data_IF_152144950438
#
_entry.id   IF_152144950438
#
_cell.length_a   1.000
_cell.length_b   1.000
_cell.length_c   1.000
_cell.angle_alpha   90.00
_cell.angle_beta   90.00
_cell.angle_gamma   90.00
#
_symmetry.space_group_name_H-M   'P 1'
#
loop_
_entity.id
_entity.type
_entity.pdbx_description
1 polymer ?
#
# COMPACT_ATOMS: atom_id res chain seq x y z
N UNK A 1 -13.41 26.05 -11.79
CA UNK A 1 -13.86 25.82 -10.74
C UNK A 1 -12.43 25.02 -9.82
N UNK A 2 -11.43 23.99 -10.39
CA UNK A 2 -10.71 23.44 -9.73
C UNK A 2 -9.34 24.33 -9.07
N UNK A 3 -8.82 25.69 -10.03
CA UNK A 3 -7.94 26.18 -9.84
C UNK A 3 -8.30 27.16 -8.85
N UNK A 4 -9.49 27.33 -8.45
CA UNK A 4 -9.69 28.09 -6.59
C UNK A 4 -9.28 27.37 -6.00
N UNK A 5 -9.69 26.40 -6.00
CA UNK A 5 -9.73 25.67 -4.87
C UNK A 5 -7.85 24.63 -4.59
N UNK A 6 -7.35 25.14 -5.09
CA UNK A 6 -6.40 24.48 -4.92
C UNK A 6 -5.34 25.81 -5.33
N UNK A 7 -5.53 26.82 -5.30
CA UNK A 7 -4.31 28.29 -5.84
C UNK A 7 -3.57 28.44 -4.44
N UNK A 8 -3.85 27.92 -3.35
CA UNK A 8 -2.95 28.07 -2.43
C UNK A 8 -1.97 26.54 -2.18
N UNK A 9 -1.71 25.93 -3.25
CA UNK A 9 -1.17 24.40 -2.94
C UNK A 9 -0.09 24.92 -3.93
N UNK A 10 1.24 24.47 -3.80
CA UNK A 10 2.39 24.52 -4.38
C UNK A 10 1.88 23.96 -6.14
N UNK A 11 2.61 24.59 -7.64
CA UNK A 11 2.42 24.24 -8.10
C UNK A 11 3.41 23.38 -8.49
N UNK A 12 2.97 22.42 -9.83
CA UNK A 12 4.20 21.52 -10.18
C UNK A 12 4.76 22.54 -11.83
N UNK A 13 6.35 22.33 -11.20
CA UNK A 13 6.86 23.71 -12.33
C UNK A 13 7.26 22.96 -13.64
N UNK A 14 7.56 23.34 -14.68
CA UNK A 14 7.89 22.86 -16.00
C UNK A 14 9.48 22.37 -15.68
N UNK A 15 10.13 21.47 -15.84
CA UNK A 15 11.34 20.76 -15.76
C UNK A 15 11.27 20.43 -14.32
N UNK A 16 9.94 19.94 -13.03
CA UNK A 16 10.20 19.16 -12.68
C UNK A 16 9.49 17.99 -12.39
N UNK A 17 9.72 16.97 -11.69
CA UNK A 17 9.05 15.82 -11.06
C UNK A 17 8.45 15.17 -9.78
N UNK A 18 7.14 15.71 -9.68
CA UNK A 18 6.53 14.81 -8.85
C UNK A 18 6.47 13.33 -8.00
N UNK A 19 6.78 12.94 -7.23
CA UNK A 19 6.78 11.39 -7.09
C UNK A 19 5.57 11.24 -5.52
N UNK A 20 4.66 10.99 -6.57
CA UNK A 20 3.10 11.16 -6.02
C UNK A 20 2.58 9.48 -5.94
N UNK A 21 2.11 9.39 -4.47
CA UNK A 21 1.14 8.56 -4.12
C UNK A 21 -0.22 8.46 -4.07
N UNK A 22 -0.71 7.28 -5.22
CA UNK A 22 -2.50 7.25 -5.68
C UNK A 22 -3.27 6.55 -4.58
N UNK A 23 -2.41 6.25 -3.45
CA UNK A 23 -3.17 5.91 -2.47
C UNK A 23 -3.35 4.33 -2.92
N UNK A 24 -4.41 3.47 -1.71
CA UNK A 24 -4.26 1.87 -1.70
C UNK A 24 -5.38 1.34 -2.84
N UNK A 25 -5.87 2.23 -3.67
CA UNK A 25 -6.94 1.96 -4.41
C UNK A 25 -8.15 2.69 -5.58
N UNK A 26 -9.14 3.43 -3.67
CA UNK A 26 -9.80 4.06 -3.99
C UNK A 26 -9.48 6.17 -4.63
N UNK A 27 -10.06 5.94 -5.59
CA UNK A 27 -9.22 7.41 -5.96
C UNK A 27 -10.02 8.28 -4.94
N UNK A 28 -10.73 8.25 -3.97
CA UNK A 28 -11.24 9.22 -3.11
C UNK A 28 -10.05 8.99 -1.99
N UNK A 29 -9.45 8.10 -2.02
CA UNK A 29 -8.13 8.44 -0.92
C UNK A 29 -6.98 9.31 -1.49
N UNK A 30 -7.10 9.98 -2.63
CA UNK A 30 -5.68 10.64 -3.28
C UNK A 30 -5.94 11.98 -2.31
N UNK A 31 -4.84 12.80 -2.12
CA UNK A 31 -4.61 13.86 -1.25
C UNK A 31 -4.41 14.84 -2.04
N UNK A 32 -5.51 15.82 -1.82
CA UNK A 32 -5.20 17.59 -2.36
C UNK A 32 -4.62 17.60 -3.20
N UNK A 33 -3.27 17.58 -3.33
CA UNK A 33 -2.17 17.47 -3.53
C UNK A 33 -1.40 16.93 -4.81
N UNK A 34 -1.90 15.57 -4.48
CA UNK A 34 -1.91 14.24 -5.63
C UNK A 34 -2.62 14.81 -6.99
N UNK A 35 -4.39 15.19 -6.79
CA UNK A 35 -5.27 15.27 -7.63
C UNK A 35 -4.57 16.68 -8.44
N UNK A 36 -4.16 17.84 -7.65
CA UNK A 36 -3.46 18.85 -8.02
C UNK A 36 -2.50 18.71 -9.22
N UNK A 37 -1.77 17.88 -8.94
CA UNK A 37 -0.47 17.34 -9.39
C UNK A 37 -1.10 16.37 -10.92
N UNK A 38 -2.20 15.55 -10.71
CA UNK A 38 -2.64 14.79 -11.76
C UNK A 38 -2.95 16.08 -12.79
N UNK A 39 -3.98 16.90 -12.48
CA UNK A 39 -4.58 17.80 -13.24
C UNK A 39 -3.54 18.89 -13.69
N UNK A 40 -2.29 18.95 -13.52
CA UNK A 40 -1.40 19.96 -13.76
C UNK A 40 0.05 19.17 -14.87
N UNK A 41 0.01 18.02 -14.48
CA UNK A 41 1.40 17.22 -14.99
C UNK A 41 1.06 17.16 -16.97
N UNK A 42 2.33 17.48 -17.65
CA UNK A 42 2.29 17.12 -19.27
C UNK A 42 2.36 15.51 -19.20
N UNK A 43 2.76 15.14 -18.48
CA UNK A 43 3.17 13.67 -18.23
C UNK A 43 3.29 12.84 -17.12
N UNK A 44 2.23 12.02 -17.22
CA UNK A 44 2.00 10.92 -15.96
C UNK A 44 2.67 9.80 -16.58
N UNK A 45 3.62 8.93 -15.20
CA UNK A 45 4.21 7.73 -15.44
C UNK A 45 3.89 7.25 -14.41
N UNK A 46 2.95 6.19 -14.93
CA UNK A 46 2.49 4.84 -13.42
C UNK A 46 2.94 3.53 -13.88
N UNK A 47 2.65 3.09 -12.11
CA UNK A 47 3.61 1.84 -12.47
C UNK A 47 1.64 1.10 -12.48
N UNK A 48 2.02 -0.45 -12.14
CA UNK A 48 0.81 -1.48 -12.21
C UNK A 48 -0.06 -1.38 -11.27
N UNK A 49 -0.24 -0.97 -9.85
CA UNK A 49 -0.45 -1.01 -8.84
C UNK A 49 -1.53 0.31 -8.90
N UNK A 50 -1.24 1.61 -9.43
CA UNK A 50 -2.39 2.66 -9.77
C UNK A 50 -3.63 2.26 -10.12
N UNK A 51 -4.33 2.41 -9.87
CA UNK A 51 -6.02 2.54 -10.23
C UNK A 51 -6.26 3.85 -11.11
N UNK A 52 -6.52 2.92 -12.41
CA UNK A 52 -6.57 3.66 -13.45
C UNK A 52 -7.57 5.08 -13.26
N UNK A 53 -8.97 5.05 -12.80
CA UNK A 53 -9.47 5.74 -12.16
C UNK A 53 -8.98 7.15 -11.51
N UNK A 54 -7.63 7.20 -10.90
CA UNK A 54 -7.31 8.48 -10.58
C UNK A 54 -6.36 9.31 -11.73
N UNK A 55 -6.51 8.32 -13.09
CA UNK A 55 -6.25 8.93 -14.48
C UNK A 55 -7.24 9.62 -14.42
N UNK A 56 -8.22 9.41 -14.57
CA UNK A 56 -9.26 10.37 -14.96
C UNK A 56 -9.72 12.08 -14.58
N UNK A 57 -8.50 12.60 -13.69
CA UNK A 57 -8.09 13.62 -12.96
C UNK A 57 -7.10 14.53 -14.02
N UNK A 58 -6.34 13.62 -14.98
CA UNK A 58 -6.03 14.39 -15.80
C UNK A 58 -6.39 14.89 -16.85
N UNK A 59 -5.49 15.89 -17.71
CA UNK A 59 -6.43 16.39 -18.51
C UNK A 59 -6.33 15.70 -19.98
N UNK A 60 -7.33 16.13 -20.99
CA UNK A 60 -7.05 15.40 -22.10
C UNK A 60 -5.92 14.83 -23.01
N UNK A 61 -5.31 16.34 -22.66
CA UNK A 61 -3.85 16.36 -23.46
C UNK A 61 -2.33 16.10 -22.62
N UNK A 62 -2.75 15.67 -21.46
CA UNK A 62 -1.54 15.11 -20.68
C UNK A 62 -1.40 13.03 -21.20
N UNK A 63 -0.04 13.29 -21.78
CA UNK A 63 0.82 11.68 -22.35
C UNK A 63 0.85 11.13 -20.78
N UNK A 64 0.32 9.60 -20.83
CA UNK A 64 0.00 8.78 -19.84
C UNK A 64 1.17 7.69 -20.68
N UNK A 65 2.06 7.39 -19.54
CA UNK A 65 3.24 6.66 -19.69
C UNK A 65 2.91 5.30 -19.03
N UNK A 66 2.70 3.73 -19.05
CA UNK A 66 2.70 2.82 -17.97
C UNK A 66 4.21 2.46 -18.40
N UNK A 67 4.74 2.46 -16.96
CA UNK A 67 6.03 1.77 -16.40
C UNK A 67 5.92 0.71 -15.93
N UNK A 68 4.74 0.11 -15.78
CA UNK A 68 4.82 -1.30 -15.22
C UNK A 68 5.51 -2.44 -16.13
N UNK A 69 5.17 -3.56 -15.64
CA UNK A 69 5.65 -4.89 -16.14
C UNK A 69 4.42 -5.20 -17.54
N UNK A 70 4.65 -5.24 -18.80
CA UNK A 70 3.48 -5.92 -19.79
C UNK A 70 4.02 -7.01 -20.40
N UNK A 71 2.19 -7.83 -20.09
CA UNK A 71 2.55 -9.08 -20.50
C UNK A 71 3.47 -9.55 -21.23
N UNK A 72 4.40 -10.80 -21.23
CA UNK A 72 5.19 -11.19 -22.16
C UNK A 72 6.76 -10.54 -22.41
N UNK A 73 6.99 -8.96 -22.03
CA UNK A 73 7.93 -8.29 -22.33
C UNK A 73 8.94 -7.93 -21.12
N UNK A 74 10.30 -7.95 -20.70
CA UNK A 74 11.21 -7.80 -19.99
C UNK A 74 10.78 -6.51 -19.17
N UNK A 75 10.46 -6.81 -18.18
CA UNK A 75 10.02 -5.38 -16.71
C UNK A 75 11.35 -4.32 -17.49
N UNK A 76 10.38 -3.02 -17.40
CA UNK A 76 11.90 -1.62 -17.25
C UNK A 76 12.71 -2.05 -16.13
N UNK A 77 13.86 -2.39 -16.33
CA UNK A 77 14.39 -1.84 -14.98
C UNK A 77 14.11 -0.70 -14.00
N UNK A 78 14.42 -0.78 -13.20
CA UNK A 78 13.92 0.62 -12.21
C UNK A 78 14.96 1.76 -12.71
N UNK A 79 16.01 1.26 -13.03
CA UNK A 79 17.31 2.32 -13.45
C UNK A 79 15.93 3.34 -14.98
N UNK A 80 15.79 2.28 -15.74
CA UNK A 80 15.70 3.11 -17.06
C UNK A 80 14.09 3.88 -16.61
N UNK A 81 12.99 3.40 -15.98
CA UNK A 81 12.22 4.55 -15.39
C UNK A 81 12.56 5.77 -14.45
N UNK A 82 13.73 5.39 -13.68
CA UNK A 82 14.05 7.04 -13.12
C UNK A 82 14.83 8.14 -14.55
N UNK A 83 15.76 7.25 -15.20
CA UNK A 83 15.81 7.87 -16.49
C UNK A 83 15.16 8.56 -17.19
N UNK A 84 13.80 7.81 -17.46
CA UNK A 84 12.88 8.50 -18.18
C UNK A 84 11.83 9.87 -17.67
N UNK A 85 12.10 9.64 -16.32
CA UNK A 85 11.54 10.94 -15.88
C UNK A 85 12.80 12.23 -15.78
N UNK A 86 14.01 11.78 -16.10
CA UNK A 86 15.26 13.10 -15.96
C UNK A 86 14.77 13.37 -17.44
N UNK A 87 14.75 12.25 -18.34
CA UNK A 87 14.28 12.54 -20.27
C UNK A 87 13.48 13.94 -19.90
N UNK A 88 12.38 13.62 -19.63
CA UNK A 88 11.32 13.97 -19.78
C UNK A 88 11.37 15.84 -18.88
N UNK A 89 11.90 15.58 -17.81
CA UNK A 89 11.89 17.55 -17.15
C UNK A 89 13.12 17.70 -17.83
N UNK A 90 14.14 17.29 -18.49
CA UNK A 90 15.02 17.97 -18.99
C UNK A 90 14.53 18.42 -20.19
N UNK A 91 13.35 18.41 -20.92
CA UNK A 91 12.28 18.23 -22.11
C UNK A 91 11.67 19.74 -21.45
N UNK A 92 11.98 20.42 -20.23
CA UNK A 92 10.91 20.84 -20.08
C UNK A 92 9.06 20.65 -19.54
N UNK A 93 8.98 19.10 -19.27
CA UNK A 93 7.71 18.84 -19.41
C UNK A 93 7.66 19.12 -17.68
N UNK A 94 6.35 19.13 -17.28
CA UNK A 94 5.78 19.06 -15.87
C UNK A 94 5.63 17.59 -15.80
N UNK A 95 6.62 16.86 -14.91
CA UNK A 95 6.59 15.31 -14.55
C UNK A 95 5.83 14.89 -13.81
N UNK A 96 4.64 14.11 -13.35
CA UNK A 96 4.39 13.61 -12.35
C UNK A 96 4.37 11.65 -12.50
N UNK A 97 5.16 11.28 -11.78
CA UNK A 97 5.65 9.73 -11.52
C UNK A 97 4.50 9.11 -10.49
N UNK A 98 3.66 8.41 -10.84
CA UNK A 98 2.14 7.86 -10.21
C UNK A 98 2.55 6.51 -9.74
N UNK A 99 2.70 6.38 -8.17
CA UNK A 99 2.36 5.30 -7.56
C UNK A 99 2.11 4.63 -6.70
N UNK A 100 1.61 3.56 -6.78
CA UNK A 100 0.36 2.71 -5.93
C UNK A 100 0.77 2.98 -4.35
N UNK A 101 -0.18 3.08 -3.53
CA UNK A 101 0.54 3.06 -1.97
C UNK A 101 1.09 4.99 -2.10
N UNK A 102 2.07 4.69 -1.26
CA UNK A 102 2.88 5.82 -1.00
C UNK A 102 4.43 5.68 -1.73
N UNK A 103 5.36 6.75 -2.28
CA UNK A 103 6.32 6.36 -2.65
C UNK A 103 7.56 5.79 -1.82
N UNK A 104 7.36 6.36 -1.19
CA UNK A 104 8.32 5.70 0.26
C UNK A 104 7.95 4.37 0.90
N UNK A 105 6.96 4.11 1.16
CA UNK A 105 6.69 2.98 1.87
C UNK A 105 6.83 1.39 0.59
N UNK A 106 7.85 0.25 0.75
CA UNK A 106 8.18 -0.04 -0.34
C UNK A 106 7.85 -0.28 -1.85
N UNK A 107 8.22 1.45 -2.28
CA UNK A 107 7.85 1.64 -3.98
C UNK A 107 9.22 2.13 -4.29
N UNK A 108 10.13 2.26 -3.89
CA UNK A 108 11.27 2.64 -4.56
C UNK A 108 11.40 3.91 -4.78
N UNK A 109 10.29 4.82 -4.40
CA UNK A 109 10.94 6.13 -4.66
C UNK A 109 11.92 6.71 -4.10
N UNK A 110 12.86 6.44 -3.34
CA UNK A 110 13.92 6.75 -2.48
C UNK A 110 14.93 7.11 -3.80
N UNK A 111 15.06 5.37 -4.19
CA UNK A 111 15.76 5.10 -5.80
C UNK A 111 15.46 6.15 -6.84
N UNK A 112 14.26 6.22 -7.12
CA UNK A 112 13.87 7.99 -8.21
C UNK A 112 14.36 9.01 -7.83
N UNK A 113 13.79 9.21 -6.62
CA UNK A 113 14.72 10.46 -5.83
C UNK A 113 15.91 10.76 -5.87
N UNK A 114 16.64 9.79 -5.50
CA UNK A 114 18.06 9.31 -5.80
C UNK A 114 19.00 10.31 -6.94
N UNK A 115 18.15 9.16 -7.97
CA UNK A 115 18.30 9.49 -9.54
C UNK A 115 17.95 11.09 -9.58
N UNK A 116 17.13 11.86 -9.31
CA UNK A 116 16.66 12.66 -9.85
C UNK A 116 17.94 14.16 -9.07
N UNK A 117 18.15 13.87 -8.06
CA UNK A 117 19.66 14.29 -7.41
C UNK A 117 20.52 14.62 -8.16
N UNK A 118 21.12 12.69 -8.47
CA UNK A 118 22.14 13.10 -9.49
C UNK A 118 22.29 14.03 -10.65
N UNK A 119 21.11 13.62 -11.27
CA UNK A 119 21.06 14.35 -12.47
C UNK A 119 20.49 15.97 -12.60
N UNK A 120 20.62 16.40 -11.27
CA UNK A 120 20.24 17.75 -10.32
C UNK A 120 18.22 18.51 -11.19
N UNK A 121 18.14 17.24 -11.08
CA UNK A 121 16.51 17.20 -11.52
C UNK A 121 15.63 17.79 -10.11
N UNK A 122 14.71 19.39 -10.34
CA UNK A 122 14.04 19.56 -8.85
C UNK A 122 12.96 18.57 -8.93
N UNK A 123 12.68 18.29 -7.64
CA UNK A 123 11.59 17.28 -7.39
C UNK A 123 10.62 17.31 -6.40
N UNK A 124 9.63 16.99 -5.91
CA UNK A 124 8.90 16.88 -4.81
C UNK A 124 8.12 15.28 -4.50
N UNK A 125 8.35 15.21 -3.03
CA UNK A 125 7.80 14.20 -3.05
C UNK A 125 5.99 14.29 -2.50
N UNK A 126 5.08 13.40 -2.74
CA UNK A 126 3.86 13.73 -2.46
C UNK A 126 3.19 12.26 -2.08
N UNK A 127 3.24 12.06 -0.58
CA UNK A 127 2.37 11.30 0.11
C UNK A 127 1.15 10.22 -0.10
N UNK A 128 0.99 9.39 -0.32
CA UNK A 128 -0.02 8.98 -0.40
C UNK A 128 -0.45 7.84 1.05
N UNK A 129 -1.60 7.68 0.82
CA UNK A 129 -2.28 6.55 1.82
C UNK A 129 -1.81 5.11 1.83
N UNK A 130 -0.77 4.37 2.27
CA UNK A 130 -0.22 3.31 2.05
C UNK A 130 -1.23 1.99 2.15
N UNK A 131 -1.17 1.03 2.02
CA UNK A 131 -2.37 -0.29 1.67
C UNK A 131 -2.30 -0.96 2.87
N UNK A 132 -0.97 -0.49 3.95
CA UNK A 132 -0.82 -1.04 5.14
C UNK A 132 -1.51 -0.48 6.11
N UNK A 133 -2.06 0.62 6.00
CA UNK A 133 -3.03 1.50 6.51
C UNK A 133 -4.45 1.69 5.54
N UNK A 134 -4.40 2.16 5.14
CA UNK A 134 -5.59 2.29 4.03
C UNK A 134 -6.97 1.24 3.34
N UNK A 135 -5.88 0.29 3.18
CA UNK A 135 -6.68 -1.16 2.76
C UNK A 135 -6.85 -1.79 4.37
N UNK A 136 -6.09 -1.51 5.00
CA UNK A 136 -6.93 -2.56 6.57
C UNK A 136 -7.76 -1.48 6.87
N UNK A 137 -8.20 -0.79 7.05
CA UNK A 137 -9.06 0.28 7.29
C UNK A 137 -10.33 0.30 6.48
N UNK A 138 -10.20 -0.28 4.89
CA UNK A 138 -11.03 -0.43 4.16
C UNK A 138 -11.71 -2.07 4.58
N UNK A 139 -10.78 -2.82 5.26
CA UNK A 139 -10.79 -4.12 5.31
C UNK A 139 -11.26 -4.39 6.79
N UNK A 140 -11.70 -2.86 7.88
CA UNK A 140 -11.99 -3.08 8.93
C UNK A 140 -10.86 -3.20 9.88
N UNK A 141 -10.24 -2.80 9.75
CA UNK A 141 -8.80 -3.81 10.64
C UNK A 141 -8.37 -2.76 11.31
N UNK A 142 -8.03 -1.96 12.44
CA UNK A 142 -7.79 -1.08 12.75
C UNK A 142 -6.03 -1.15 13.07
N UNK A 143 -4.94 -1.04 12.88
CA UNK A 143 -3.36 -1.11 12.97
C UNK A 143 -2.86 -0.73 14.38
N UNK A 144 -3.77 -0.30 14.82
CA UNK A 144 -3.59 0.25 16.48
C UNK A 144 -4.85 0.00 17.08
N UNK A 145 -4.98 -0.44 18.32
CA UNK A 145 -6.05 0.01 19.14
C UNK A 145 -5.62 -0.30 20.74
N UNK A 146 -5.83 0.49 21.28
CA UNK A 146 -5.80 0.72 22.95
C UNK A 146 -5.40 -0.21 23.43
N UNK A 147 -6.08 -0.87 23.86
CA UNK A 147 -5.89 -2.25 24.36
C UNK A 147 -5.79 -3.31 24.24
N UNK A 148 -5.29 -3.31 22.53
CA UNK A 148 -4.45 -4.73 22.30
C UNK A 148 -2.96 -4.42 21.83
N UNK A 149 -2.57 -3.17 20.88
CA UNK A 149 -1.02 -2.93 20.70
C UNK A 149 -0.85 -1.51 20.60
N UNK A 150 0.53 -1.34 20.99
CA UNK A 150 1.05 -0.16 20.97
C UNK A 150 2.09 0.28 19.93
N UNK A 151 2.33 -0.99 19.23
CA UNK A 151 2.91 -0.82 18.22
C UNK A 151 2.95 -1.58 16.62
N UNK A 152 3.36 -1.73 16.08
CA UNK A 152 3.14 -1.69 14.80
C UNK A 152 4.23 -2.32 13.55
N UNK A 153 4.58 -3.39 13.24
CA UNK A 153 6.07 -3.04 12.31
C UNK A 153 5.46 -3.17 10.93
N UNK A 154 6.02 -2.98 9.49
CA UNK A 154 6.17 -2.66 8.79
C UNK A 154 7.35 -3.90 7.91
N UNK A 155 6.63 -4.73 7.23
CA UNK A 155 7.88 -5.24 6.54
C UNK A 155 7.43 -5.93 4.62
N UNK A 156 8.13 -6.26 4.21
CA UNK A 156 8.50 -6.28 3.22
C UNK A 156 8.51 -8.27 3.01
N UNK A 157 7.55 -8.94 2.37
CA UNK A 157 7.57 -10.38 2.46
C UNK A 157 9.12 -10.85 1.38
N UNK A 158 9.28 -10.19 0.81
CA UNK A 158 10.49 -10.77 -0.32
C UNK A 158 11.28 -9.28 -0.73
N UNK A 159 12.77 -9.70 -1.24
CA UNK A 159 13.78 -8.75 -1.65
C UNK A 159 13.20 -8.66 -3.05
N UNK A 160 14.74 -7.84 -3.41
CA UNK A 160 14.70 -7.72 -5.20
C UNK A 160 14.88 -8.99 -6.01
N UNK A 161 15.40 -10.19 -5.04
CA UNK A 161 15.61 -11.36 -5.57
C UNK A 161 14.20 -12.40 -5.79
N UNK A 162 13.48 -11.51 -5.04
CA UNK A 162 11.63 -12.94 -5.03
C UNK A 162 11.90 -13.16 -4.10
N UNK A 163 13.05 -13.61 -2.99
CA UNK A 163 12.89 -14.53 -2.11
C UNK A 163 12.68 -13.84 -0.41
N UNK A 164 12.40 -14.25 0.36
CA UNK A 164 12.46 -13.56 2.25
C UNK A 164 13.59 -13.17 2.40
N UNK A 165 13.94 -11.99 2.91
CA UNK A 165 14.71 -11.13 2.94
C UNK A 165 15.44 -12.20 4.28
N UNK A 166 17.07 -12.71 3.92
CA UNK A 166 17.57 -12.92 5.15
C UNK A 166 17.73 -11.85 6.42
N UNK A 167 17.89 -10.49 5.93
CA UNK A 167 18.19 -9.66 6.60
C UNK A 167 17.55 -9.05 7.74
N UNK A 168 16.17 -9.89 7.71
CA UNK A 168 15.02 -9.49 8.58
C UNK A 168 15.44 -10.95 10.21
N UNK A 169 15.74 -10.10 11.24
CA UNK A 169 15.79 -10.58 12.00
C UNK A 169 13.95 -11.47 12.86
N UNK A 170 13.71 -12.54 12.35
CA UNK A 170 12.33 -12.61 12.66
C UNK A 170 12.07 -13.58 13.88
N UNK A 171 13.61 -13.61 14.93
CA UNK A 171 12.99 -14.05 16.43
C UNK A 171 12.93 -12.56 17.12
N UNK A 172 13.47 -11.56 16.53
CA UNK A 172 13.05 -10.20 17.03
C UNK A 172 11.90 -9.85 16.76
N UNK A 173 11.39 -9.65 15.67
CA UNK A 173 10.12 -9.44 15.37
C UNK A 173 9.39 -10.12 15.78
N UNK A 174 9.19 -11.39 15.96
CA UNK A 174 8.09 -12.40 16.33
C UNK A 174 7.51 -12.24 17.34
N UNK A 175 8.38 -11.89 18.46
CA UNK A 175 8.69 -11.35 20.06
C UNK A 175 8.41 -10.26 20.42
N UNK A 176 8.90 -9.19 19.64
CA UNK A 176 8.90 -7.65 19.67
C UNK A 176 7.28 -7.13 19.22
N UNK A 177 7.08 -7.56 18.32
CA UNK A 177 6.12 -6.84 17.59
C UNK A 177 4.65 -7.05 17.35
N UNK A 178 3.63 -6.98 18.32
CA UNK A 178 2.43 -7.33 18.59
C UNK A 178 0.83 -7.30 17.09
N UNK A 179 1.72 -6.05 16.50
CA UNK A 179 1.12 -6.41 14.93
C UNK A 179 2.41 -6.19 14.17
N UNK A 180 1.84 -6.98 13.17
CA UNK A 180 2.83 -7.08 11.97
C UNK A 180 1.98 -6.81 10.48
N UNK A 181 2.54 -6.09 9.75
CA UNK A 181 1.74 -5.68 8.60
C UNK A 181 2.94 -6.24 7.03
N UNK A 182 2.40 -6.76 6.27
CA UNK A 182 3.29 -7.31 5.67
C UNK A 182 2.77 -7.19 3.89
N UNK A 183 4.03 -6.45 3.04
CA UNK A 183 3.61 -6.34 1.72
C UNK A 183 4.18 -7.39 0.74
N UNK A 184 4.12 -8.01 -0.25
CA UNK A 184 4.76 -9.02 -1.22
C UNK A 184 4.63 -10.37 -0.07
N UNK A 185 3.96 -10.48 0.71
CA UNK A 185 4.06 -11.39 1.88
C UNK A 185 3.31 -13.01 1.05
N UNK A 186 2.33 -12.65 0.47
CA UNK A 186 0.99 -13.73 -0.09
C UNK A 186 1.86 -14.88 -0.51
N UNK A 187 2.94 -14.69 -1.32
CA UNK A 187 3.54 -16.05 -1.96
C UNK A 187 4.61 -17.01 -1.07
N UNK A 188 5.20 -16.01 0.21
CA UNK A 188 5.85 -16.33 0.86
C UNK A 188 5.20 -17.12 2.61
N UNK A 189 4.07 -17.02 2.49
CA UNK A 189 2.88 -17.15 3.54
C UNK A 189 4.14 -18.52 4.22
N UNK A 190 3.97 -19.17 3.68
CA UNK A 190 4.58 -20.61 4.11
C UNK A 190 5.88 -20.52 5.36
N UNK A 191 7.03 -19.90 4.67
CA UNK A 191 8.33 -20.09 5.13
C UNK A 191 7.81 -18.70 6.49
N UNK A 192 7.21 -17.44 5.69
CA UNK A 192 7.12 -16.10 6.95
C UNK A 192 6.53 -16.82 8.02
N UNK A 193 4.95 -17.70 7.79
CA UNK A 193 4.67 -18.07 8.92
C UNK A 193 5.45 -19.11 10.23
N UNK A 194 6.32 -20.16 9.18
CA UNK A 194 7.16 -20.69 9.65
C UNK A 194 8.45 -20.09 11.03
N UNK A 195 8.75 -19.26 10.36
CA UNK A 195 9.60 -18.31 10.79
C UNK A 195 9.24 -17.20 12.21
N UNK A 196 7.69 -17.51 12.17
CA UNK A 196 7.06 -16.29 13.17
C UNK A 196 6.67 -17.35 14.17
N UNK A 197 6.22 -18.85 14.06
CA UNK A 197 5.88 -19.73 14.37
C UNK A 197 7.35 -19.98 15.24
N UNK A 198 8.53 -20.16 15.01
CA UNK A 198 9.65 -20.37 15.41
C UNK A 198 10.40 -19.50 16.25
N UNK A 199 9.33 -18.54 15.72
CA UNK A 199 10.16 -17.62 17.30
C UNK A 199 9.06 -17.31 18.39
N UNK A 200 8.15 -17.91 18.61
CA UNK A 200 7.25 -18.21 19.66
C UNK A 200 6.15 -17.60 19.43
N UNK A 201 5.91 -17.37 18.45
CA UNK A 201 4.28 -16.84 17.83
C UNK A 201 3.29 -17.81 17.91
N UNK A 202 1.84 -18.22 18.15
CA UNK A 202 1.19 -18.57 18.71
C UNK A 202 0.57 -19.21 16.90
N UNK A 203 0.25 -20.28 16.81
CA UNK A 203 -0.06 -21.20 15.87
C UNK A 203 -1.92 -20.64 15.13
N UNK A 204 -2.32 -20.37 16.48
CA UNK A 204 -3.93 -20.04 16.64
C UNK A 204 -3.64 -18.32 15.95
N UNK A 205 -2.70 -17.82 16.33
CA UNK A 205 -2.88 -15.96 16.12
C UNK A 205 -3.45 -15.76 14.74
N UNK A 206 -4.41 -14.70 14.97
CA UNK A 206 -5.13 -14.39 13.87
C UNK A 206 -4.36 -13.63 12.46
N UNK A 207 -4.94 -14.27 11.39
CA UNK A 207 -4.10 -13.64 10.15
C UNK A 207 -5.24 -13.14 9.07
N UNK A 208 -4.70 -11.82 8.41
CA UNK A 208 -5.91 -11.64 7.76
C UNK A 208 -5.08 -11.39 6.57
N UNK A 209 -5.66 -11.44 4.81
CA UNK A 209 -5.02 -11.07 3.75
C UNK A 209 -6.13 -10.53 3.05
N UNK A 210 -5.39 -8.97 2.99
CA UNK A 210 -6.68 -8.09 2.28
C UNK A 210 -5.95 -8.27 0.71
N UNK A 211 -6.91 -8.40 -0.10
CA UNK A 211 -6.92 -8.49 -1.54
C UNK A 211 -7.04 -7.16 -2.42
N UNK A 212 -6.54 -6.50 -3.44
CA UNK A 212 -7.04 -5.42 -3.89
C UNK A 212 -7.85 -4.43 -3.03
N UNK A 213 -6.94 -4.32 -2.11
CA UNK A 213 -7.41 -3.22 -0.93
C UNK A 213 -8.05 -1.61 -1.34
N UNK A 214 -8.97 -1.29 -0.84
CA UNK A 214 -9.83 -0.39 -1.21
C UNK A 214 -10.18 -0.05 -2.47
N UNK A 215 -10.64 -1.45 -3.24
CA UNK A 215 -11.22 -1.22 -4.49
C UNK A 215 -12.32 -1.63 -4.53
N UNK A 216 -13.27 -1.75 -5.73
CA UNK A 216 -14.31 -2.54 -5.53
C UNK A 216 -14.67 -3.96 -5.78
N UNK A 217 -13.24 -4.64 -5.58
CA UNK A 217 -12.96 -6.16 -6.13
C UNK A 217 -12.00 -6.23 -4.72
N UNK A 218 -12.02 -5.40 -3.53
CA UNK A 218 -11.46 -5.88 -2.31
C UNK A 218 -12.16 -6.87 -1.94
N UNK A 219 -11.14 -8.11 -1.45
CA UNK A 219 -11.37 -9.70 -0.96
C UNK A 219 -10.80 -9.82 0.71
N UNK A 220 -11.25 -9.83 1.94
CA UNK A 220 -10.32 -10.53 2.50
C UNK A 220 -10.66 -11.72 3.43
N UNK A 221 -9.37 -12.63 3.16
CA UNK A 221 -9.37 -13.83 3.73
C UNK A 221 -9.00 -13.73 5.41
N UNK A 222 -9.61 -14.32 6.31
CA UNK A 222 -9.55 -14.33 7.93
C UNK A 222 -9.19 -15.96 8.27
N UNK A 223 -7.73 -16.29 8.63
CA UNK A 223 -7.52 -17.13 9.00
C UNK A 223 -6.38 -16.86 10.53
N UNK A 224 -5.64 -18.32 10.57
CA UNK A 224 -4.71 -18.71 12.02
C UNK A 224 -3.11 -18.36 11.15
N UNK A 225 -2.30 -17.87 11.80
CA UNK A 225 -1.10 -18.01 11.43
C UNK A 225 -0.46 -19.72 11.20
N UNK A 226 -0.60 -20.71 11.34
CA UNK A 226 -0.76 -22.02 11.24
C UNK A 226 -1.31 -22.52 10.30
N UNK A 227 -2.44 -21.92 9.95
CA UNK A 227 -3.31 -22.41 8.77
C UNK A 227 -3.18 -21.68 7.41
N UNK A 228 -2.32 -20.45 7.22
CA UNK A 228 -2.21 -19.16 6.45
C UNK A 228 -1.98 -19.71 4.84
N UNK A 229 -0.87 -20.94 4.86
CA UNK A 229 -0.88 -21.44 3.46
C UNK A 229 -2.05 -22.27 3.20
N UNK A 230 -2.77 -23.45 3.76
CA UNK A 230 -3.59 -23.80 3.05
C UNK A 230 -4.51 -23.30 3.00
N UNK A 231 -5.41 -22.11 3.60
CA UNK A 231 -6.09 -20.97 3.53
C UNK A 231 -6.23 -20.43 2.19
N UNK A 232 -4.81 -19.60 1.95
CA UNK A 232 -4.69 -18.84 0.83
C UNK A 232 -4.42 -20.15 -0.44
N UNK A 233 -3.90 -20.89 -0.23
CA UNK A 233 -3.80 -21.62 -1.66
C UNK A 233 -5.56 -22.73 -1.35
N UNK A 234 -6.43 -22.85 -0.84
CA UNK A 234 -7.72 -23.11 -1.14
C UNK A 234 -8.48 -21.79 -1.44
N UNK A 235 -8.49 -20.86 -1.35
CA UNK A 235 -8.95 -19.40 -1.29
C UNK A 235 -9.75 -18.97 -2.81
N UNK A 236 -7.86 -19.30 -4.05
CA UNK A 236 -8.03 -18.54 -5.14
C UNK A 236 -7.89 -16.76 -5.03
N UNK A 237 -7.10 -16.54 -3.98
CA UNK A 237 -6.99 -14.98 -4.03
C UNK A 237 -5.51 -14.85 -4.74
N UNK A 238 -5.66 -13.54 -5.26
CA UNK A 238 -4.45 -13.43 -5.88
C UNK A 238 -4.29 -12.16 -5.52
N UNK A 239 -2.08 -11.96 -5.52
CA UNK A 239 -1.70 -10.03 -5.50
C UNK A 239 -2.86 -9.34 -6.39
N UNK A 240 -2.57 -7.93 -6.06
CA UNK A 240 -1.93 -7.30 -4.93
C UNK A 240 -2.83 -7.89 -3.41
N UNK A 241 -1.54 -8.20 -2.45
CA UNK A 241 -2.46 -8.45 -0.94
C UNK A 241 -1.56 -7.54 -0.50
N UNK A 242 -2.23 -6.93 1.07
CA UNK A 242 -1.30 -6.75 2.38
C UNK A 242 -1.84 -8.04 3.16
N UNK A 243 -0.94 -8.43 3.79
CA UNK A 243 -1.18 -9.85 5.25
C UNK A 243 -0.97 -8.76 6.45
N UNK A 244 -1.27 -9.02 7.07
CA UNK A 244 -1.46 -8.98 8.44
C UNK A 244 -1.66 -9.79 9.78
N UNK A 245 -0.56 -9.78 10.89
CA UNK A 245 -0.91 -10.71 11.89
C UNK A 245 -0.96 -10.01 13.18
N UNK A 246 -1.62 -10.32 13.83
CA UNK A 246 -1.96 -10.33 15.53
C UNK A 246 -3.52 -10.33 15.27
N UNK A 247 -3.77 -9.67 17.21
CA UNK A 247 -5.19 -10.08 17.54
C UNK A 247 -5.84 -8.59 16.94
N UNK A 248 -5.55 -7.64 16.37
CA UNK A 248 -6.55 -6.72 16.15
C UNK A 248 -7.24 -6.87 14.91
N UNK A 249 -6.74 -8.33 14.22
CA UNK A 249 -7.62 -8.79 13.07
C UNK A 249 -9.12 -9.59 13.81
N UNK A 250 -9.28 -9.53 14.64
CA UNK A 250 -10.24 -10.25 14.96
C UNK A 250 -11.63 -8.84 15.39
N UNK A 251 -10.94 -7.51 15.35
CA UNK A 251 -12.16 -6.50 15.46
C UNK A 251 -12.40 -6.31 14.48
N UNK A 252 -12.25 -6.86 13.09
CA UNK A 252 -12.81 -6.91 11.83
C UNK A 252 -14.50 -7.25 11.56
N UNK A 253 -14.77 -8.45 12.61
CA UNK A 253 -16.03 -8.79 12.67
C UNK A 253 -17.23 -7.60 13.41
N UNK A 254 -16.45 -6.75 14.01
CA UNK A 254 -17.11 -5.39 14.79
C UNK A 254 -17.01 -4.03 14.20
N UNK A 255 -15.74 -4.38 12.85
CA UNK A 255 -15.83 -2.56 12.29
C UNK A 255 -15.73 -3.18 10.38
N UNK A 256 -16.08 -3.92 9.91
CA UNK A 256 -16.23 -4.48 8.87
C UNK A 256 -17.50 -3.47 8.26
N UNK A 257 -17.36 -2.01 8.24
CA UNK A 257 -18.22 -0.90 7.72
C UNK A 257 -18.55 -1.46 6.29
N UNK A 258 -17.47 -1.42 5.20
CA UNK A 258 -17.41 -2.06 3.90
C UNK A 258 -19.18 -3.37 3.67
N UNK A 259 -18.61 -4.54 4.56
CA UNK A 259 -19.51 -5.62 4.37
C UNK A 259 -20.82 -4.40 5.38
N UNK A 260 -21.16 -4.36 6.24
CA UNK A 260 -22.04 -3.65 6.90
C UNK A 260 -22.91 -2.66 5.83
N UNK A 261 -22.77 -1.21 5.04
CA UNK A 261 -23.04 -1.19 3.77
C UNK A 261 -23.47 -1.91 2.80
N UNK A 262 -23.06 -3.54 2.44
CA UNK A 262 -23.52 -4.28 1.86
C UNK A 262 -24.30 -5.03 2.70
N UNK A 263 -25.21 -4.82 3.83
CA UNK A 263 -26.01 -5.85 4.40
C UNK A 263 -25.94 -6.45 5.47
N UNK A 264 -24.34 -6.68 6.05
CA UNK A 264 -23.14 -7.76 6.38
C UNK A 264 -23.89 -7.11 8.42
N UNK A 265 -24.15 -7.57 8.90
CA UNK A 265 -24.55 -7.64 10.44
C UNK A 265 -23.26 -7.35 10.97
N UNK A 266 -23.05 -6.51 11.78
CA UNK A 266 -21.36 -6.85 12.88
C UNK A 266 -21.54 -7.20 14.05
N UNK A 267 -20.63 -7.89 14.38
CA UNK A 267 -20.70 -8.67 15.69
C UNK A 267 -20.12 -7.41 16.71
N UNK A 268 -20.56 -7.92 18.40
CA UNK A 268 -20.00 -6.95 19.39
C UNK A 268 -18.55 -7.19 19.47
N UNK A 269 -18.02 -5.91 19.79
CA UNK A 269 -16.56 -5.89 20.09
C UNK A 269 -16.06 -6.99 21.31
N UNK A 270 -15.35 -8.04 20.57
CA UNK A 270 -14.70 -9.32 20.99
C UNK A 270 -13.95 -9.14 22.30
N UNK A 271 -13.33 -7.69 22.24
CA UNK A 271 -12.26 -7.32 23.72
C UNK A 271 -13.06 -6.87 24.68
N UNK A 272 -14.29 -6.55 24.58
CA UNK A 272 -15.41 -6.06 25.23
C UNK A 272 -15.40 -6.63 26.68
N UNK A 273 -14.62 -6.08 27.92
CA UNK A 273 -14.73 -6.83 29.48
C UNK A 273 -16.09 -6.42 29.77
N UNK A 274 -16.84 -7.44 30.21
CA UNK A 274 -18.08 -7.45 30.50
C UNK A 274 -17.99 -6.87 32.15
N UNK A 275 -18.72 -5.89 32.05
CA UNK A 275 -18.72 -4.96 33.35
C UNK A 275 -17.31 -4.01 34.00
N UNK A 276 -17.79 -2.69 32.87
CA UNK A 276 -17.22 -1.28 34.06
C UNK A 276 -17.55 -0.35 32.53
N UNK A 277 -18.91 0.05 32.79
CA UNK A 277 -19.61 1.78 32.06
C UNK A 277 -18.77 2.25 33.24
N UNK A 278 -17.51 2.80 33.34
CA UNK A 278 -16.99 3.89 33.80
C UNK A 278 -18.30 5.31 33.41
N UNK A 279 -19.12 5.49 34.24
CA UNK A 279 -19.70 6.95 33.69
C UNK A 279 -18.89 8.38 34.36
#
# INVERSE_FOLDING_TARGET
>A
MIDAAFSHLPALEPGSVWLVGAGPGDPGLLTLLAAKGLFEADVIVHDALVNEECLALARPETLVEYAGKRGGKPSAKQRDISLRLVELARAGKKVLRLKGGDPFVFGRGGEEALTLVEHNIPFRIVPGITAGIGGLAYAGIPVTHRDINHAVTFLTGHDSSGIVPDRINWEAIGRGSPVIVMYMAMKHIAEISACLIAAGRLPTEPVAFVCNAATGRQQVLETTLGEATEAVAASGLEPPAVVVVGEVVRLRASLDWLGALAGRRLQPDPFRRSGKVRA
#
